data_IF_131733271358
#
_entry.id   IF_131733271358
#
_cell.length_a   1.000
_cell.length_b   1.000
_cell.length_c   1.000
_cell.angle_alpha   90.00
_cell.angle_beta   90.00
_cell.angle_gamma   90.00
#
_symmetry.space_group_name_H-M   'P 1'
#
loop_
_entity.id
_entity.type
_entity.pdbx_description
1 polymer ?
#
# COMPACT_ATOMS: atom_id res chain seq x y z
N UNK A 1 4.03 15.99 -15.89
CA UNK A 1 4.56 17.51 -15.66
C UNK A 1 5.95 17.41 -15.62
N UNK A 2 6.54 18.15 -15.91
CA UNK A 2 8.40 18.29 -15.92
C UNK A 2 9.17 19.21 -15.17
N UNK A 3 9.78 19.10 -14.11
CA UNK A 3 10.93 19.56 -13.62
C UNK A 3 12.51 19.67 -13.63
N UNK A 4 12.72 20.58 -13.47
CA UNK A 4 14.20 20.43 -13.32
C UNK A 4 14.83 18.85 -12.78
N UNK A 5 14.20 18.75 -11.75
CA UNK A 5 14.38 17.73 -10.91
C UNK A 5 13.51 16.42 -10.72
N UNK A 6 12.25 15.90 -11.51
CA UNK A 6 11.57 15.29 -11.56
C UNK A 6 10.76 14.89 -13.24
N UNK A 7 10.67 14.41 -13.08
CA UNK A 7 9.87 13.89 -15.01
C UNK A 7 9.09 12.81 -14.46
N UNK A 8 7.23 13.01 -14.57
CA UNK A 8 6.13 11.95 -14.95
C UNK A 8 5.79 11.82 -15.75
N UNK A 9 5.71 10.22 -16.05
CA UNK A 9 5.38 9.61 -16.84
C UNK A 9 3.88 8.51 -16.19
N UNK A 10 3.26 8.86 -16.55
CA UNK A 10 2.00 8.35 -16.86
C UNK A 10 1.43 7.01 -17.57
N UNK A 11 1.01 5.75 -17.05
CA UNK A 11 0.13 4.90 -17.55
C UNK A 11 -0.75 4.83 -17.59
N UNK A 12 -1.79 4.86 -18.01
CA UNK A 12 -3.35 4.93 -18.37
C UNK A 12 -3.25 3.36 -17.91
N UNK A 13 -4.15 2.59 -16.93
CA UNK A 13 -4.75 1.19 -16.47
C UNK A 13 -5.43 0.80 -17.77
N UNK A 14 -6.37 1.70 -18.55
CA UNK A 14 -7.08 1.15 -19.87
C UNK A 14 -6.03 0.75 -20.95
N UNK A 15 -4.86 0.97 -21.20
CA UNK A 15 -3.91 0.79 -21.95
C UNK A 15 -3.30 -0.50 -22.27
N UNK A 16 -3.14 -1.02 -23.59
CA UNK A 16 -2.70 -2.34 -23.03
C UNK A 16 -1.20 -2.47 -22.74
N UNK A 17 -1.73 -3.52 -21.85
CA UNK A 17 -0.35 -4.21 -21.04
C UNK A 17 1.06 -4.01 -22.09
N UNK A 18 1.11 -5.06 -23.27
CA UNK A 18 2.26 -5.13 -24.58
C UNK A 18 2.59 -3.45 -24.19
N UNK A 19 1.72 -2.63 -24.95
CA UNK A 19 2.33 -1.22 -25.00
C UNK A 19 3.11 -0.46 -23.52
N UNK A 20 2.55 -0.91 -22.42
CA UNK A 20 2.89 -0.68 -20.99
C UNK A 20 4.34 -1.09 -20.78
N UNK A 21 4.83 -2.29 -21.19
CA UNK A 21 5.54 -3.03 -21.30
C UNK A 21 6.82 -2.52 -22.35
N UNK A 22 6.76 -2.33 -23.63
CA UNK A 22 7.43 -1.54 -24.75
C UNK A 22 7.98 0.04 -23.84
N UNK A 23 7.02 0.59 -23.31
CA UNK A 23 7.25 1.94 -22.86
C UNK A 23 7.86 1.97 -21.88
N UNK A 24 7.72 1.42 -20.36
CA UNK A 24 8.33 1.26 -19.24
C UNK A 24 9.36 0.77 -19.74
N UNK A 25 10.14 -0.18 -20.59
CA UNK A 25 11.24 -0.70 -20.98
C UNK A 25 12.03 0.84 -21.47
N UNK A 26 11.36 0.76 -22.21
CA UNK A 26 12.30 2.22 -23.17
C UNK A 26 12.36 3.51 -22.22
N UNK A 27 11.98 3.87 -20.71
CA UNK A 27 11.89 4.45 -20.40
C UNK A 27 13.14 4.71 -19.24
N UNK A 28 12.85 3.17 -18.77
CA UNK A 28 13.62 3.18 -17.73
C UNK A 28 13.78 3.91 -16.16
N UNK A 29 12.46 3.80 -15.92
CA UNK A 29 12.22 4.89 -14.85
C UNK A 29 13.38 4.29 -13.45
N UNK A 30 13.45 5.27 -12.73
CA UNK A 30 14.24 5.48 -11.60
C UNK A 30 13.38 4.75 -10.19
N UNK A 31 12.17 5.58 -10.50
CA UNK A 31 11.13 5.19 -9.22
C UNK A 31 9.94 4.81 -10.44
N UNK A 32 9.61 3.88 -9.75
CA UNK A 32 8.38 3.12 -9.93
C UNK A 32 7.03 3.16 -8.80
N UNK A 33 5.95 3.88 -8.96
CA UNK A 33 4.91 4.07 -7.97
C UNK A 33 3.64 2.75 -8.99
N UNK A 34 2.99 2.20 -8.53
CA UNK A 34 1.99 1.04 -8.89
C UNK A 34 1.14 0.47 -7.48
N UNK A 35 0.13 0.20 -8.36
CA UNK A 35 -0.49 -0.88 -7.55
C UNK A 35 -0.26 -2.65 -7.19
N UNK A 36 -0.06 -2.73 -6.37
CA UNK A 36 0.74 -4.18 -6.20
C UNK A 36 0.49 -5.48 -7.47
N UNK A 37 -1.03 -5.00 -7.65
CA UNK A 37 -1.04 -6.01 -9.36
C UNK A 37 -0.39 -5.89 -10.29
N UNK A 38 -0.09 -4.07 -10.77
CA UNK A 38 0.74 -4.19 -11.43
C UNK A 38 1.75 -4.32 -11.59
N UNK A 39 2.42 -4.14 -10.33
CA UNK A 39 4.01 -4.14 -9.65
C UNK A 39 4.35 -5.58 -9.77
N UNK A 40 3.07 -6.89 -9.55
CA UNK A 40 3.63 -8.18 -9.78
C UNK A 40 3.19 -8.53 -11.34
N UNK A 41 2.31 -7.84 -12.25
CA UNK A 41 2.54 -7.94 -13.73
C UNK A 41 4.22 -7.44 -14.27
N UNK A 42 4.53 -6.29 -13.59
CA UNK A 42 5.99 -6.20 -14.12
C UNK A 42 7.30 -6.96 -13.68
N UNK A 43 6.98 -7.53 -12.33
CA UNK A 43 7.58 -8.43 -11.90
C UNK A 43 8.02 -9.95 -12.66
N UNK A 44 6.72 -10.55 -13.11
CA UNK A 44 6.50 -11.49 -14.16
C UNK A 44 7.13 -11.80 -15.31
N UNK A 45 6.31 -9.86 -16.06
CA UNK A 45 7.09 -9.99 -17.54
C UNK A 45 8.90 -9.52 -16.97
N UNK A 46 9.65 -9.30 -15.84
CA UNK A 46 10.84 -9.15 -15.97
C UNK A 46 11.59 -10.56 -15.79
N UNK A 47 10.98 -11.46 -15.20
CA UNK A 47 11.02 -13.11 -15.30
C UNK A 47 11.24 -13.51 -16.32
N UNK A 48 10.72 -13.11 -17.43
CA UNK A 48 10.09 -13.92 -18.20
C UNK A 48 10.87 -13.15 -19.50
N UNK A 49 11.82 -12.39 -19.16
CA UNK A 49 12.77 -11.52 -20.05
C UNK A 49 11.97 -10.97 -21.57
N UNK A 50 10.91 -10.36 -20.81
CA UNK A 50 9.74 -9.10 -21.80
C UNK A 50 10.60 -8.05 -21.22
N UNK A 51 10.54 -7.24 -20.22
CA UNK A 51 11.21 -6.26 -19.78
C UNK A 51 12.97 -6.38 -19.09
N UNK A 52 13.43 -5.09 -19.19
CA UNK A 52 14.82 -5.52 -18.16
C UNK A 52 14.42 -3.66 -17.63
N UNK A 53 13.90 -3.42 -16.25
CA UNK A 53 13.91 -2.51 -15.43
C UNK A 53 15.51 -2.57 -14.36
N UNK A 54 15.88 -1.89 -13.81
CA UNK A 54 16.74 -1.42 -12.56
C UNK A 54 16.35 -0.19 -11.83
N UNK A 55 15.41 -0.04 -11.32
CA UNK A 55 14.41 0.60 -10.26
C UNK A 55 15.48 0.85 -9.54
N UNK A 56 15.52 2.40 -8.49
CA UNK A 56 16.06 2.50 -7.35
C UNK A 56 15.21 2.26 -6.26
N UNK A 57 13.42 2.55 -6.96
CA UNK A 57 12.41 2.70 -5.76
C UNK A 57 11.38 2.02 -6.43
N UNK A 58 10.70 1.57 -5.20
CA UNK A 58 9.47 0.65 -5.99
C UNK A 58 8.68 1.13 -4.82
N UNK A 59 7.40 1.69 -5.15
CA UNK A 59 6.43 2.40 -4.24
C UNK A 59 4.95 1.67 -4.26
N UNK A 60 4.43 1.04 -3.85
CA UNK A 60 3.11 -0.15 -3.41
C UNK A 60 2.42 1.25 -2.85
N UNK A 61 0.86 1.49 -3.50
CA UNK A 61 -0.36 2.86 -3.62
C UNK A 61 -1.52 1.38 -3.82
N UNK A 62 -2.81 2.36 -3.38
CA UNK A 62 -4.14 1.99 -3.52
C UNK A 62 -4.27 0.45 -3.07
N UNK A 63 -3.94 -0.71 -3.22
CA UNK A 63 -3.89 -1.54 -2.71
C UNK A 63 -3.41 -2.09 -1.72
N UNK A 64 -4.26 -3.26 -1.18
CA UNK A 64 -3.11 -3.70 0.34
C UNK A 64 -2.27 -4.90 -0.52
N UNK A 65 -0.54 -4.65 -0.31
CA UNK A 65 0.30 -5.35 -0.81
C UNK A 65 0.13 -6.66 0.32
N UNK A 66 0.18 -7.98 -0.44
CA UNK A 66 0.60 -8.92 0.53
C UNK A 66 1.84 -9.46 0.61
N UNK A 67 2.14 -9.97 1.68
CA UNK A 67 3.48 -10.61 1.75
C UNK A 67 3.98 -11.43 0.86
N UNK A 68 3.37 -12.25 -0.06
CA UNK A 68 3.75 -12.89 -1.05
C UNK A 68 4.25 -12.37 -2.36
N UNK A 69 3.00 -11.29 -2.56
CA UNK A 69 3.40 -10.44 -3.74
C UNK A 69 4.85 -9.10 -3.06
N UNK A 70 5.07 -9.07 -1.95
CA UNK A 70 5.70 -7.79 -1.50
C UNK A 70 7.61 -8.85 -2.00
N UNK A 71 7.56 -10.08 -1.46
CA UNK A 71 8.67 -11.02 -1.25
C UNK A 71 8.75 -11.31 -3.29
N UNK A 72 7.75 -11.47 -4.27
CA UNK A 72 8.07 -11.58 -5.34
C UNK A 72 8.65 -10.70 -5.78
N UNK A 73 7.37 -9.29 -6.05
CA UNK A 73 8.85 -8.16 -6.11
C UNK A 73 9.91 -8.11 -5.39
N UNK A 74 10.08 -7.77 -4.55
CA UNK A 74 11.26 -7.49 -3.56
C UNK A 74 12.47 -8.68 -4.60
N UNK A 75 11.93 -9.91 -4.42
CA UNK A 75 13.26 -11.02 -5.38
C UNK A 75 13.74 -10.92 -6.53
N UNK A 76 13.01 -10.04 -7.40
CA UNK A 76 12.93 -10.13 -8.51
C UNK A 76 13.77 -8.44 -8.78
N UNK A 77 13.46 -7.26 -8.34
CA UNK A 77 13.91 -6.26 -8.84
C UNK A 77 14.96 -5.56 -7.74
N UNK A 78 15.37 -6.75 -6.43
CA UNK A 78 16.31 -6.15 -5.44
C UNK A 78 16.20 -5.06 -4.67
N UNK A 79 15.12 -4.19 -4.54
CA UNK A 79 15.02 -3.31 -3.84
C UNK A 79 13.34 -3.28 -2.89
N UNK A 80 13.77 -2.99 -2.16
CA UNK A 80 12.48 -3.21 -1.10
C UNK A 80 11.27 -2.19 -1.17
N UNK A 81 10.16 -2.92 -1.14
CA UNK A 81 8.94 -1.83 -1.94
C UNK A 81 8.12 -1.37 -0.63
N UNK A 82 8.51 0.08 -1.04
CA UNK A 82 7.85 0.84 0.16
C UNK A 82 6.22 0.85 -0.08
N UNK A 83 5.69 1.37 1.07
CA UNK A 83 3.77 1.24 0.89
C UNK A 83 3.54 2.36 1.54
N UNK A 84 2.87 3.25 0.70
CA UNK A 84 2.07 4.47 1.43
C UNK A 84 0.61 3.83 1.64
N UNK A 85 0.05 4.35 2.80
CA UNK A 85 -0.98 4.37 2.86
C UNK A 85 -2.08 5.30 2.99
N UNK A 86 -2.62 5.64 1.42
CA UNK A 86 -3.59 6.70 1.56
C UNK A 86 -5.09 6.36 0.97
N UNK A 87 -5.89 6.98 0.91
CA UNK A 87 -7.30 7.28 0.65
C UNK A 87 -7.59 8.34 -0.35
N UNK A 88 -9.19 8.18 -0.86
CA UNK A 88 -9.27 9.63 -1.21
C UNK A 88 -9.34 11.11 -0.04
N UNK A 89 -9.47 10.50 0.90
CA UNK A 89 -9.16 11.65 2.04
C UNK A 89 -7.82 12.00 2.50
N UNK A 90 -7.24 11.40 2.14
CA UNK A 90 -5.53 12.04 2.55
C UNK A 90 -4.19 10.84 2.31
N UNK A 91 -3.60 11.13 2.73
CA UNK A 91 -2.24 10.50 2.66
C UNK A 91 -1.83 10.67 4.61
N UNK A 92 -2.11 8.75 4.82
CA UNK A 92 -2.20 8.00 6.40
C UNK A 92 -0.82 7.97 7.01
N UNK A 93 0.19 7.49 6.17
CA UNK A 93 0.95 6.93 6.75
C UNK A 93 2.03 6.47 5.46
N UNK A 94 3.43 5.99 6.02
CA UNK A 94 4.04 5.36 4.92
C UNK A 94 4.78 4.57 5.71
N UNK A 95 5.67 3.44 4.95
CA UNK A 95 6.22 2.52 5.52
C UNK A 95 7.73 2.99 5.93
N UNK A 96 8.22 2.12 6.58
CA UNK A 96 9.54 2.69 6.78
C UNK A 96 10.21 0.91 6.44
N UNK A 97 12.35 1.37 6.84
CA UNK A 97 12.87 0.56 6.37
C UNK A 97 12.65 -1.14 7.22
N UNK A 98 11.64 -1.15 8.11
CA UNK A 98 11.50 -2.44 8.63
C UNK A 98 9.76 -3.24 7.76
N UNK A 99 9.38 -2.33 7.32
CA UNK A 99 8.45 -2.64 6.64
C UNK A 99 6.74 -2.25 7.05
N UNK A 100 7.17 -1.54 8.66
CA UNK A 100 5.68 -1.71 9.05
C UNK A 100 5.32 -0.26 8.54
N UNK A 101 3.79 0.08 8.72
CA UNK A 101 3.86 1.91 8.03
C UNK A 101 3.60 2.64 8.92
N UNK A 102 4.32 3.65 9.43
CA UNK A 102 3.66 4.72 10.10
C UNK A 102 2.78 5.69 9.99
N UNK A 103 2.09 6.11 10.92
CA UNK A 103 0.93 6.79 10.29
C UNK A 103 1.63 8.34 10.66
N UNK A 104 1.03 9.65 10.27
CA UNK A 104 1.82 10.31 9.94
C UNK A 104 0.87 11.50 11.14
N UNK A 105 1.17 11.16 12.47
CA UNK A 105 1.02 12.22 13.66
C UNK A 105 1.43 13.50 13.76
N UNK A 106 2.36 13.80 12.92
CA UNK A 106 2.94 15.19 12.44
C UNK A 106 1.96 16.27 12.32
N UNK A 107 0.62 15.37 11.27
CA UNK A 107 -0.41 16.28 10.80
C UNK A 107 -1.56 15.54 10.42
N UNK A 108 -1.46 14.48 11.63
CA UNK A 108 -3.30 13.84 11.97
C UNK A 108 -3.55 13.81 13.54
N UNK A 109 -4.68 13.47 14.12
CA UNK A 109 -5.35 13.12 14.98
C UNK A 109 -5.51 12.15 14.80
N UNK A 110 -5.06 10.83 15.60
CA UNK A 110 -5.56 9.31 15.20
C UNK A 110 -5.87 8.74 16.51
N UNK A 111 -7.39 9.04 16.74
CA UNK A 111 -8.45 8.04 17.81
C UNK A 111 -8.65 6.75 17.04
N UNK A 112 -8.18 5.42 17.93
CA UNK A 112 -8.09 4.50 18.01
C UNK A 112 -9.62 3.46 18.64
N UNK A 113 -10.76 3.31 16.95
CA UNK A 113 -12.07 2.54 17.85
C UNK A 113 -11.12 1.21 17.97
N UNK A 114 -11.36 0.21 18.67
CA UNK A 114 -10.59 -0.81 19.05
C UNK A 114 -11.62 -1.78 18.52
N UNK A 115 -11.65 -2.88 17.77
CA UNK A 115 -11.90 -4.09 17.37
C UNK A 115 -11.97 -5.60 18.13
N UNK A 116 -10.44 -5.52 18.59
CA UNK A 116 -9.72 -6.23 19.83
C UNK A 116 -8.18 -5.44 20.24
N UNK A 117 -7.51 -6.51 21.09
CA UNK A 117 -6.47 -6.18 21.45
C UNK A 117 -5.47 -5.68 20.33
N UNK A 118 -5.44 -5.92 18.83
CA UNK A 118 -4.68 -5.31 18.16
C UNK A 118 -5.21 -4.75 17.11
N UNK A 119 -6.48 -4.75 16.38
CA UNK A 119 -7.22 -3.99 15.62
C UNK A 119 -7.80 -3.27 16.24
N UNK A 120 -7.62 -2.01 15.30
CA UNK A 120 -8.49 -0.76 15.31
C UNK A 120 -9.18 -0.30 13.71
N UNK A 121 -10.35 0.02 13.91
CA UNK A 121 -10.53 1.97 12.56
C UNK A 121 -10.50 2.89 13.43
N UNK A 122 -9.21 3.67 12.72
CA UNK A 122 -8.79 5.04 12.58
C UNK A 122 -10.39 5.93 12.87
N UNK A 123 -9.92 7.06 13.34
CA UNK A 123 -10.94 7.82 13.65
C UNK A 123 -9.96 9.52 13.58
N UNK A 124 -9.62 9.71 12.39
CA UNK A 124 -8.73 10.92 11.52
C UNK A 124 -9.56 12.09 11.96
N UNK A 125 -8.66 13.05 12.46
CA UNK A 125 -8.38 14.54 12.13
C UNK A 125 -7.26 15.35 11.57
N UNK A 126 -7.46 15.88 10.21
CA UNK A 126 -6.91 15.87 9.28
C UNK A 126 -6.19 17.64 9.78
N UNK A 127 -5.16 18.10 11.04
CA UNK A 127 -4.88 19.33 11.11
C UNK A 127 -4.51 20.32 9.91
N UNK A 128 -4.50 19.58 8.85
CA UNK A 128 -3.27 20.76 7.76
C UNK A 128 -4.50 20.81 6.52
N UNK A 129 -5.48 20.44 6.40
CA UNK A 129 -7.07 20.69 5.92
C UNK A 129 -7.68 21.64 6.18
N UNK A 130 -7.50 23.05 5.74
CA UNK A 130 -8.29 24.25 5.53
C UNK A 130 -9.93 24.18 4.47
N UNK A 131 -9.61 24.22 3.55
CA UNK A 131 -10.73 24.09 2.26
C UNK A 131 -11.60 22.81 2.80
N UNK A 132 -11.65 21.59 2.90
CA UNK A 132 -12.09 20.67 3.15
C UNK A 132 -12.02 19.76 4.87
N UNK A 133 -12.40 20.34 5.66
CA UNK A 133 -12.11 20.04 6.91
C UNK A 133 -12.56 18.21 7.11
N UNK A 134 -11.36 17.61 7.57
CA UNK A 134 -11.56 16.36 8.24
C UNK A 134 -11.35 16.30 9.74
N UNK A 135 -12.45 16.06 10.44
CA UNK A 135 -12.59 16.22 11.76
C UNK A 135 -13.18 14.87 12.54
N UNK A 136 -12.60 14.14 13.02
CA UNK A 136 -13.19 12.97 13.95
C UNK A 136 -14.01 11.92 12.71
N UNK A 137 -12.80 11.78 11.11
CA UNK A 137 -14.21 11.01 10.21
C UNK A 137 -13.21 9.73 10.68
N UNK A 138 -14.58 8.43 10.81
CA UNK A 138 -14.17 7.71 11.07
C UNK A 138 -14.01 6.94 9.80
N UNK A 139 -13.11 6.07 9.60
CA UNK A 139 -12.40 5.34 8.34
C UNK A 139 -13.24 4.31 8.29
N UNK A 140 -13.09 3.25 7.19
CA UNK A 140 -13.71 2.24 6.48
C UNK A 140 -12.40 1.10 6.90
N UNK A 141 -11.21 1.46 7.29
CA UNK A 141 -10.51 -0.04 7.12
C UNK A 141 -9.82 -0.35 8.78
N UNK A 142 -9.33 -1.14 8.52
CA UNK A 142 -8.93 -2.06 9.93
C UNK A 142 -7.63 -2.13 9.65
N UNK A 143 -7.21 -1.76 10.75
CA UNK A 143 -5.90 -1.41 10.84
C UNK A 143 -5.05 -2.52 11.77
N UNK A 144 -4.09 -3.51 11.70
CA UNK A 144 -3.42 -3.92 12.72
C UNK A 144 -1.89 -3.53 13.42
N UNK A 145 -1.98 -3.01 14.99
CA UNK A 145 -1.22 -2.23 15.47
C UNK A 145 0.09 -3.21 15.54
N UNK A 146 1.26 -2.53 16.01
CA UNK A 146 2.72 -3.36 16.02
C UNK A 146 3.63 -2.27 16.85
N UNK A 147 4.61 -3.50 17.24
CA UNK A 147 5.53 -2.06 17.83
C UNK A 147 6.53 -2.19 16.70
N UNK A 148 7.32 -1.21 16.36
CA UNK A 148 8.27 -1.07 15.45
C UNK A 148 9.69 -0.72 15.90
N UNK A 149 10.88 -1.22 15.85
CA UNK A 149 12.06 -0.75 15.74
C UNK A 149 12.74 -0.32 15.19
N UNK A 150 12.15 0.76 14.37
CA UNK A 150 12.80 1.34 13.34
C UNK A 150 13.76 3.01 14.00
N UNK A 151 13.06 2.97 15.57
CA UNK A 151 13.18 4.72 16.18
C UNK A 151 12.13 5.68 15.92
N UNK A 152 11.31 5.36 14.99
CA UNK A 152 9.88 6.34 15.29
C UNK A 152 9.58 6.04 15.88
N UNK A 153 8.78 7.33 17.19
CA UNK A 153 7.56 7.25 17.70
C UNK A 153 6.13 7.34 16.97
N UNK A 154 6.11 7.51 15.66
CA UNK A 154 4.89 7.49 15.51
C UNK A 154 4.01 5.90 15.80
N UNK A 155 2.62 5.95 15.74
CA UNK A 155 2.11 4.80 15.70
C UNK A 155 2.30 3.66 14.32
N UNK A 156 2.81 2.82 14.56
CA UNK A 156 3.19 1.84 13.49
C UNK A 156 1.76 1.35 13.46
N UNK A 157 1.48 0.78 12.57
CA UNK A 157 0.70 -0.65 12.29
C UNK A 157 1.77 -1.46 10.96
N UNK A 158 1.04 -3.02 11.37
CA UNK A 158 1.52 -4.14 10.50
C UNK A 158 1.00 -4.33 9.36
N UNK A 159 -0.04 -4.18 9.12
CA UNK A 159 -1.22 -4.43 8.02
C UNK A 159 -2.35 -3.82 7.80
N UNK A 160 -2.77 -3.63 6.81
CA UNK A 160 -4.20 -2.73 6.24
C UNK A 160 -4.91 -4.16 6.57
N UNK A 161 -5.88 -5.13 7.11
CA UNK A 161 -6.02 -6.16 6.99
C UNK A 161 -7.68 -5.83 5.50
N UNK A 162 -8.05 -5.00 5.49
CA UNK A 162 -9.24 -4.51 4.81
C UNK A 162 -10.14 -3.78 4.90
N UNK A 163 -11.37 -3.67 4.88
CA UNK A 163 -12.27 -3.06 4.92
C UNK A 163 -13.52 -3.30 6.28
N UNK A 164 -14.29 -2.75 6.83
CA UNK A 164 -15.07 -3.08 7.49
C UNK A 164 -16.18 -3.69 6.82
N UNK A 165 -16.47 -2.76 6.06
CA UNK A 165 -17.78 -3.15 5.06
C UNK A 165 -17.59 -4.65 4.52
N UNK A 166 -16.12 -5.18 4.24
CA UNK A 166 -16.01 -6.22 4.01
C UNK A 166 -16.30 -7.58 5.11
N UNK A 167 -16.30 -7.30 6.08
CA UNK A 167 -16.67 -8.20 6.98
C UNK A 167 -17.82 -9.25 6.78
N UNK A 168 -17.39 -10.64 6.26
CA UNK A 168 -18.45 -11.52 6.56
C UNK A 168 -18.60 -12.14 8.01
N UNK A 169 -19.91 -11.95 8.18
CA UNK A 169 -20.67 -12.49 9.12
C UNK A 169 -21.16 -13.85 9.27
N UNK A 170 -20.90 -14.55 9.81
CA UNK A 170 -21.75 -16.21 9.47
C UNK A 170 -21.49 -16.95 11.21
N UNK A 171 -22.92 -16.84 11.41
CA UNK A 171 -23.69 -17.11 12.73
C UNK A 171 -22.62 -16.42 14.12
N UNK A 172 -22.04 -16.41 14.74
CA UNK A 172 -20.99 -16.14 15.87
C UNK A 172 -19.57 -15.42 15.24
N UNK A 173 -19.06 -15.65 14.15
CA UNK A 173 -18.04 -15.72 13.73
C UNK A 173 -18.24 -14.52 12.70
N UNK A 174 -17.32 -13.47 12.89
CA UNK A 174 -16.52 -12.49 11.74
C UNK A 174 -15.31 -13.07 11.31
N UNK A 175 -15.80 -12.97 10.16
CA UNK A 175 -14.48 -13.57 9.21
C UNK A 175 -13.97 -12.21 8.18
N UNK A 176 -12.60 -12.03 8.39
CA UNK A 176 -11.78 -11.06 7.77
C UNK A 176 -11.49 -11.14 6.46
N UNK A 177 -11.63 -10.25 5.33
CA UNK A 177 -11.50 -10.47 4.03
C UNK A 177 -10.15 -11.47 3.74
N UNK A 178 -8.95 -10.71 4.78
CA UNK A 178 -7.35 -11.18 4.58
C UNK A 178 -7.43 -12.87 4.82
N UNK A 179 -8.65 -13.05 5.57
CA UNK A 179 -8.56 -14.64 5.62
C UNK A 179 -8.57 -15.82 4.40
N UNK A 180 -10.03 -15.08 3.74
CA UNK A 180 -10.67 -15.50 2.60
C UNK A 180 -9.30 -15.41 1.69
N UNK A 181 -8.89 -14.25 1.33
CA UNK A 181 -7.73 -14.34 0.40
C UNK A 181 -6.48 -15.32 0.54
N UNK A 182 -5.98 -15.51 2.22
CA UNK A 182 -5.09 -16.55 2.25
C UNK A 182 -5.88 -17.62 2.07
N UNK A 183 -7.01 -18.22 2.12
CA UNK A 183 -7.61 -19.42 2.22
C UNK A 183 -7.33 -20.22 0.67
N UNK A 184 -7.68 -19.18 -0.10
CA UNK A 184 -8.04 -19.33 -1.67
C UNK A 184 -6.62 -19.37 -2.01
N UNK A 185 -5.57 -18.30 -2.17
CA UNK A 185 -4.25 -18.48 -2.25
C UNK A 185 -3.19 -19.54 -2.02
N UNK A 186 -3.55 -20.26 -0.61
CA UNK A 186 -2.98 -21.11 0.01
C UNK A 186 -3.62 -22.73 -1.19
N UNK A 187 -4.88 -22.63 -1.32
CA UNK A 187 -5.48 -24.18 -1.63
C UNK A 187 -4.56 -24.10 -3.25
N UNK A 188 -4.20 -23.23 -4.10
CA UNK A 188 -3.53 -23.52 -5.41
C UNK A 188 -1.72 -24.57 -5.44
#
# INVERSE_FOLDING_TARGET
VQSKLLAFNFFDLLDPMDEHFSRIHKLQPNIIVGQPSLLILLAKAQKKEVIKLCPDQIISVAEVLSPEDQETIEGVFQVHVQQVYQCSEGMFGESCKKGNIHLNEDGLIIEKQWIDEKRFVPIITDLRRNVQPIIRYKMNDILHTTDCSCGSNMLAVSAIEGRMDDLLTFEDKVIFPDFIRRAITGAN
#
